data_IF_356767522293
#
_entry.id   IF_356767522293
#
_cell.length_a   1.000
_cell.length_b   1.000
_cell.length_c   1.000
_cell.angle_alpha   90.00
_cell.angle_beta   90.00
_cell.angle_gamma   90.00
#
_symmetry.space_group_name_H-M   'P 1'
#
loop_
_entity.id
_entity.type
_entity.pdbx_description
1 polymer ?
#
# COMPACT_ATOMS: atom_id res chain seq x y z
N UNK A 1 16.57 32.22 4.45
CA UNK A 1 16.66 33.26 3.43
C UNK A 1 15.14 33.06 3.49
N UNK A 2 14.62 34.86 3.12
CA UNK A 2 13.45 35.54 3.07
C UNK A 2 12.50 34.41 2.08
N UNK A 3 11.28 34.42 2.33
CA UNK A 3 10.04 33.79 1.30
C UNK A 3 9.43 35.24 1.04
N UNK A 4 9.51 35.58 -0.07
CA UNK A 4 8.74 36.64 -1.02
C UNK A 4 7.49 36.17 -1.83
N UNK A 5 7.25 35.26 -1.31
CA UNK A 5 5.77 34.28 -2.31
C UNK A 5 5.04 33.90 -1.51
N UNK A 6 3.57 34.30 -1.38
CA UNK A 6 2.40 33.81 -0.75
C UNK A 6 1.13 33.25 -1.64
N UNK A 7 0.93 31.91 -1.44
CA UNK A 7 0.02 31.21 -2.39
C UNK A 7 -1.15 31.30 -1.22
N UNK A 8 -2.48 31.22 -2.04
CA UNK A 8 -3.95 31.26 -1.28
C UNK A 8 -4.63 30.16 -2.02
N UNK A 9 -4.96 29.79 -1.31
CA UNK A 9 -6.24 28.60 -2.12
C UNK A 9 -7.77 29.02 -0.89
N UNK A 10 -8.76 28.81 -1.55
CA UNK A 10 -10.12 29.03 -1.20
C UNK A 10 -10.64 27.09 -0.47
N UNK A 11 -11.88 27.70 0.57
CA UNK A 11 -12.28 26.27 0.69
C UNK A 11 -13.49 26.08 1.00
N UNK A 12 -14.11 25.36 0.76
CA UNK A 12 -15.99 24.97 1.24
C UNK A 12 -15.28 25.14 2.76
N UNK A 13 -16.75 25.28 3.82
CA UNK A 13 -16.41 25.11 5.26
C UNK A 13 -16.01 23.44 5.50
N UNK A 14 -16.44 22.47 4.85
CA UNK A 14 -15.95 21.34 4.79
C UNK A 14 -14.67 20.76 4.76
N UNK A 15 -14.15 21.53 3.34
CA UNK A 15 -12.53 21.41 3.24
C UNK A 15 -12.05 21.66 4.79
N UNK A 16 -12.53 23.50 5.06
CA UNK A 16 -11.67 24.08 5.91
C UNK A 16 -11.65 22.90 7.21
N UNK A 17 -12.58 22.52 7.38
CA UNK A 17 -12.82 21.57 9.17
C UNK A 17 -12.00 20.36 9.02
N UNK A 18 -12.22 19.29 7.44
CA UNK A 18 -11.33 18.63 7.25
C UNK A 18 -9.08 19.09 7.43
N UNK A 19 -9.42 20.47 7.01
CA UNK A 19 -7.92 20.74 6.89
C UNK A 19 -7.37 21.47 8.58
N UNK A 20 -8.55 22.20 8.94
CA UNK A 20 -8.43 22.03 10.49
C UNK A 20 -7.89 20.90 11.19
N UNK A 21 -8.69 19.99 11.16
CA UNK A 21 -8.68 18.69 12.09
C UNK A 21 -7.14 17.68 11.48
N UNK A 22 -6.86 18.18 10.50
CA UNK A 22 -5.44 17.40 9.82
C UNK A 22 -4.32 18.38 10.22
N UNK A 23 -4.67 20.02 10.75
CA UNK A 23 -3.62 20.41 11.11
C UNK A 23 -3.58 20.09 12.77
N UNK A 24 -4.37 20.00 13.13
CA UNK A 24 -4.59 19.52 14.93
C UNK A 24 -3.85 17.85 15.15
N UNK A 25 -3.94 17.09 14.46
CA UNK A 25 -3.50 16.18 14.52
C UNK A 25 -2.09 15.90 14.26
N UNK A 26 -1.14 16.62 14.05
CA UNK A 26 -0.01 16.78 13.83
C UNK A 26 0.88 18.17 14.70
N UNK A 27 0.03 18.83 15.86
CA UNK A 27 -0.02 19.65 16.70
C UNK A 27 0.51 20.66 15.54
N UNK A 28 -0.02 21.56 14.85
CA UNK A 28 0.86 22.11 13.54
C UNK A 28 -0.01 23.12 13.55
N UNK A 29 0.09 24.98 13.46
CA UNK A 29 -0.37 25.93 13.27
C UNK A 29 -1.16 25.37 11.72
N UNK A 30 -2.05 26.43 11.39
CA UNK A 30 -2.86 26.04 10.02
C UNK A 30 -1.53 26.63 8.51
N UNK A 31 -1.19 27.89 8.86
CA UNK A 31 -0.39 27.79 8.06
C UNK A 31 1.28 27.26 7.84
N UNK A 32 1.63 26.69 9.07
CA UNK A 32 2.71 25.68 8.67
C UNK A 32 2.19 24.02 8.16
N UNK A 33 0.78 23.85 8.54
CA UNK A 33 0.25 22.70 7.96
C UNK A 33 0.05 22.93 6.37
N UNK A 34 -0.14 24.00 5.97
CA UNK A 34 -0.43 24.14 4.56
C UNK A 34 0.78 23.98 3.54
N UNK A 35 1.89 25.32 4.23
CA UNK A 35 3.71 25.30 3.86
C UNK A 35 3.66 23.48 3.57
N UNK A 36 3.75 22.62 4.90
CA UNK A 36 4.80 21.77 4.82
C UNK A 36 3.71 20.81 3.90
N UNK A 37 2.37 20.48 3.91
CA UNK A 37 1.62 19.48 3.12
C UNK A 37 1.67 19.78 1.46
N UNK A 38 1.37 21.34 0.94
CA UNK A 38 2.05 21.90 -0.04
C UNK A 38 3.60 21.59 -0.56
N UNK A 39 4.48 21.86 0.24
CA UNK A 39 5.87 21.62 -0.37
C UNK A 39 6.38 20.01 -0.32
N UNK A 40 5.67 19.32 0.17
CA UNK A 40 5.64 17.77 0.80
C UNK A 40 5.32 17.60 -0.58
N UNK A 41 4.12 17.58 -1.24
CA UNK A 41 3.41 17.14 -2.79
C UNK A 41 4.47 17.41 -3.54
N UNK A 42 4.83 18.94 -3.96
CA UNK A 42 5.70 19.36 -4.90
C UNK A 42 6.88 19.07 -5.00
N UNK A 43 7.63 17.77 -4.00
CA UNK A 43 8.91 17.64 -3.22
C UNK A 43 8.34 15.97 -4.15
N UNK A 44 7.31 15.45 -4.19
CA UNK A 44 6.57 14.60 -4.35
C UNK A 44 7.42 13.50 -3.27
N UNK A 45 7.62 13.81 -1.76
CA UNK A 45 7.31 13.05 -0.66
C UNK A 45 6.23 12.24 -0.19
N UNK A 46 4.96 13.21 -0.64
CA UNK A 46 3.72 12.18 -0.19
C UNK A 46 2.99 12.90 -1.03
N UNK A 47 3.33 12.24 -2.51
CA UNK A 47 2.32 13.01 -3.91
C UNK A 47 0.52 12.92 -3.50
N UNK A 48 -0.24 13.12 -3.82
CA UNK A 48 -1.48 13.50 -3.38
C UNK A 48 -2.08 12.29 -4.79
N UNK A 49 -2.11 10.96 -3.84
CA UNK A 49 -2.32 9.70 -4.97
C UNK A 49 -3.70 9.58 -4.50
N UNK A 50 -4.16 9.44 -5.98
CA UNK A 50 -5.74 9.55 -6.64
C UNK A 50 -6.34 8.33 -5.67
N UNK A 51 -7.11 8.49 -4.92
CA UNK A 51 -7.99 7.54 -4.13
C UNK A 51 -7.83 6.00 -4.67
N UNK A 52 -8.44 6.06 -5.98
CA UNK A 52 -8.16 4.23 -7.08
C UNK A 52 -7.12 4.02 -6.88
N UNK A 53 -5.50 4.86 -6.91
CA UNK A 53 -4.71 3.74 -6.99
C UNK A 53 -4.33 4.18 -5.40
N UNK A 54 -4.49 4.70 -4.28
CA UNK A 54 -5.02 4.34 -3.31
C UNK A 54 -5.41 2.33 -2.39
N UNK A 55 -6.50 2.55 -3.42
CA UNK A 55 -7.23 1.30 -3.17
C UNK A 55 -6.54 0.27 -4.03
N UNK A 56 -5.93 0.49 -4.76
CA UNK A 56 -5.32 -0.77 -5.72
C UNK A 56 -4.37 -0.97 -4.78
N UNK A 57 -3.41 0.09 -4.09
CA UNK A 57 -2.37 -0.59 -3.41
C UNK A 57 -2.52 -0.99 -2.48
N UNK A 58 -3.80 -0.61 -1.70
CA UNK A 58 -3.63 -1.67 -0.35
C UNK A 58 -4.17 -3.25 -1.15
N UNK A 59 -5.42 -3.10 -2.25
CA UNK A 59 -5.48 -4.99 -2.12
C UNK A 59 -3.99 -5.62 -2.56
N UNK A 60 -3.28 -5.18 -3.73
CA UNK A 60 -1.89 -5.29 -3.50
C UNK A 60 -1.04 -6.07 -2.82
N UNK A 61 -1.23 -4.57 -1.74
CA UNK A 61 -0.11 -5.27 -0.42
C UNK A 61 -1.20 -6.40 0.57
N UNK A 62 -2.47 -6.73 0.76
CA UNK A 62 -3.36 -7.84 1.28
C UNK A 62 -2.29 -9.01 0.51
N UNK A 63 -3.13 -9.15 -0.95
CA UNK A 63 -2.80 -10.18 -1.56
C UNK A 63 -1.17 -10.84 -1.38
N UNK A 64 -0.24 -9.86 -1.39
CA UNK A 64 1.19 -10.01 -1.15
C UNK A 64 1.74 -10.52 0.53
N UNK A 65 0.67 -10.20 1.18
CA UNK A 65 0.50 -10.70 2.37
C UNK A 65 -0.04 -12.86 2.46
N UNK A 66 -1.27 -12.89 1.63
CA UNK A 66 -1.65 -13.74 1.44
C UNK A 66 -0.14 -14.89 0.67
N UNK A 67 0.10 -14.59 -0.18
CA UNK A 67 0.80 -15.41 -0.77
C UNK A 67 2.17 -15.53 -0.16
N UNK A 68 2.55 -14.83 0.71
CA UNK A 68 3.76 -14.82 1.75
C UNK A 68 3.59 -15.68 2.96
N UNK A 69 2.30 -16.10 3.20
CA UNK A 69 1.62 -16.76 4.14
C UNK A 69 1.95 -18.38 3.25
N UNK A 70 1.37 -18.50 2.43
CA UNK A 70 0.98 -19.59 1.63
C UNK A 70 2.87 -20.05 1.35
N UNK A 71 3.60 -19.29 0.79
CA UNK A 71 4.85 -19.82 0.81
C UNK A 71 5.67 -20.40 2.21
N UNK A 72 5.17 -19.64 3.28
CA UNK A 72 5.99 -20.34 4.62
C UNK A 72 5.17 -21.40 4.62
N UNK A 73 4.38 -21.75 4.87
CA UNK A 73 3.03 -22.83 5.14
C UNK A 73 4.07 -23.88 4.16
N UNK A 74 4.38 -23.37 2.76
CA UNK A 74 4.58 -25.05 1.87
C UNK A 74 6.37 -25.35 2.24
N UNK A 75 7.27 -23.89 2.83
CA UNK A 75 8.20 -24.26 2.74
C UNK A 75 8.14 -25.30 4.48
N UNK A 76 7.53 -25.08 5.41
CA UNK A 76 7.53 -25.75 6.63
C UNK A 76 7.09 -26.94 6.18
N UNK A 77 6.12 -27.29 4.85
CA UNK A 77 5.84 -29.03 4.39
C UNK A 77 7.11 -29.78 3.94
N UNK A 78 7.83 -29.02 2.86
CA UNK A 78 8.75 -29.25 2.35
C UNK A 78 9.92 -30.04 3.85
N UNK A 79 10.30 -28.68 4.57
CA UNK A 79 11.17 -29.01 5.76
C UNK A 79 10.78 -30.08 6.30
N UNK A 80 9.83 -30.58 6.59
CA UNK A 80 8.93 -31.62 7.47
C UNK A 80 9.06 -32.78 6.76
N UNK A 81 9.36 -32.91 5.08
CA UNK A 81 9.24 -34.05 4.55
C UNK A 81 10.80 -34.43 4.93
N UNK A 82 12.11 -33.31 4.30
CA UNK A 82 13.32 -33.55 4.61
C UNK A 82 13.54 -33.97 5.53
N UNK A 83 12.78 -34.13 6.84
CA UNK A 83 13.40 -34.11 8.07
C UNK A 83 13.01 -35.79 8.30
N UNK A 84 11.73 -36.24 8.07
CA UNK A 84 11.41 -37.43 8.27
C UNK A 84 11.29 -38.59 7.10
N UNK A 85 11.40 -38.05 6.32
CA UNK A 85 11.48 -38.50 4.85
C UNK A 85 9.99 -39.38 4.41
N UNK A 86 9.10 -39.23 5.19
CA UNK A 86 7.63 -39.75 4.83
C UNK A 86 7.03 -38.55 4.31
N UNK A 87 6.46 -38.74 3.26
CA UNK A 87 5.30 -38.07 2.21
C UNK A 87 4.09 -37.34 2.89
N UNK A 88 3.79 -36.42 3.87
CA UNK A 88 2.69 -36.03 4.45
C UNK A 88 1.58 -36.20 3.32
N UNK A 89 1.46 -36.65 2.11
CA UNK A 89 -0.14 -36.56 1.75
C UNK A 89 -0.25 -35.70 1.50
N UNK A 90 -0.09 -34.39 1.70
CA UNK A 90 -0.49 -32.84 1.42
C UNK A 90 0.56 -32.10 0.70
N UNK A 91 1.49 -32.35 0.45
CA UNK A 91 2.72 -31.56 -0.23
C UNK A 91 1.99 -31.21 -1.76
N UNK A 92 1.70 -31.71 -2.73
CA UNK A 92 0.93 -32.04 -4.21
C UNK A 92 -0.47 -31.00 -3.54
N UNK A 93 -1.05 -31.09 -3.44
CA UNK A 93 -2.31 -30.05 -2.85
C UNK A 93 -2.18 -28.52 -2.41
N UNK A 94 -1.30 -28.82 -1.15
CA UNK A 94 -0.07 -27.12 -1.15
C UNK A 94 0.52 -26.46 -2.18
N UNK A 95 0.88 -27.24 -3.21
CA UNK A 95 1.85 -26.97 -4.26
C UNK A 95 0.90 -26.18 -5.16
N UNK A 96 0.12 -26.99 -5.47
CA UNK A 96 -1.11 -26.26 -6.36
C UNK A 96 -1.58 -25.54 -5.81
N UNK A 97 -1.91 -25.22 -4.84
CA UNK A 97 -2.88 -23.46 -4.31
C UNK A 97 -1.58 -22.55 -4.21
N UNK A 98 -0.17 -22.98 -3.98
CA UNK A 98 0.61 -22.02 -4.07
C UNK A 98 0.60 -21.12 -5.34
N UNK A 99 0.70 -21.77 -6.39
CA UNK A 99 0.86 -21.77 -7.74
C UNK A 99 -0.17 -20.77 -8.15
N UNK A 100 -1.79 -21.53 -8.02
CA UNK A 100 -2.93 -20.11 -8.36
C UNK A 100 -2.60 -19.36 -7.38
N UNK A 101 -2.39 -19.39 -6.13
CA UNK A 101 -2.00 -18.25 -5.60
C UNK A 101 -1.06 -17.16 -5.91
N UNK A 102 -0.08 -17.58 -6.52
CA UNK A 102 1.16 -16.53 -7.43
C UNK A 102 0.34 -16.41 -8.51
N UNK A 103 -0.34 -16.85 -8.97
CA UNK A 103 -1.20 -16.48 -10.58
C UNK A 103 -1.93 -15.88 -10.22
N UNK A 104 -2.81 -16.03 -9.38
CA UNK A 104 -3.80 -14.58 -9.13
C UNK A 104 -3.09 -13.19 -8.87
N UNK A 105 -1.75 -13.44 -8.02
CA UNK A 105 -1.33 -12.43 -7.49
C UNK A 105 -0.78 -11.51 -9.16
N UNK A 106 -0.01 -12.94 -9.86
CA UNK A 106 0.34 -12.10 -10.65
C UNK A 106 -0.95 -11.07 -12.02
N UNK A 107 -1.67 -12.01 -12.10
CA UNK A 107 -3.06 -11.09 -12.27
C UNK A 107 -3.33 -9.73 -11.90
N UNK A 108 -3.43 -9.49 -10.68
CA UNK A 108 -3.87 -8.49 -10.07
C UNK A 108 -2.54 -7.72 -10.05
N UNK A 109 -1.31 -7.87 -10.58
CA UNK A 109 -0.03 -7.41 -10.28
C UNK A 109 -0.17 -6.31 -11.66
N UNK A 110 -0.34 -7.56 -12.82
CA UNK A 110 -0.88 -6.50 -14.36
C UNK A 110 -1.85 -6.06 -14.37
N UNK A 111 -3.08 -6.07 -13.71
CA UNK A 111 -4.06 -5.26 -13.67
C UNK A 111 -3.69 -3.76 -13.34
N UNK A 112 -3.06 -3.84 -11.90
CA UNK A 112 -2.63 -2.81 -11.18
C UNK A 112 -1.75 -2.03 -12.33
N UNK A 113 -0.65 -2.49 -12.76
CA UNK A 113 0.14 -1.96 -13.91
C UNK A 113 -0.23 -1.49 -15.11
N UNK A 114 -1.22 -1.86 -15.66
CA UNK A 114 -2.62 -1.05 -16.82
C UNK A 114 -2.98 0.27 -16.38
N UNK A 115 -3.64 -0.03 -15.26
CA UNK A 115 -4.10 1.14 -14.60
C UNK A 115 -3.41 2.34 -14.31
N UNK A 116 -1.91 2.06 -14.26
CA UNK A 116 -0.62 3.12 -14.23
C UNK A 116 -0.45 4.13 -15.30
N UNK A 117 -0.17 3.26 -16.60
CA UNK A 117 0.01 3.37 -17.69
C UNK A 117 -0.91 4.04 -18.99
#
# INVERSE_FOLDING_TARGET
MPRPYVVKFVLTEQEYADFRAAAERLGLAQGAYAAEASLAAARMANPPMPDPFREALVELMQASGQVRRIGVNLNQAVAALNATGADPGNLLPYAAACLRAVQRLDGIAEAVRRRIR
#
